data_IF_680249043586
#
_entry.id   IF_680249043586
#
_cell.length_a   1.000
_cell.length_b   1.000
_cell.length_c   1.000
_cell.angle_alpha   90.00
_cell.angle_beta   90.00
_cell.angle_gamma   90.00
#
_symmetry.space_group_name_H-M   'P 1'
#
loop_
_entity.id
_entity.type
_entity.pdbx_description
1 polymer ?
#
# COMPACT_ATOMS: atom_id res chain seq x y z
N UNK A 1 1.18 -13.22 13.45
CA UNK A 1 1.37 -12.44 14.64
C UNK A 1 -0.24 -13.26 15.09
N UNK A 2 -1.46 -13.53 14.23
CA UNK A 2 -2.87 -13.46 15.07
C UNK A 2 -3.93 -12.36 15.13
N UNK A 3 -4.00 -11.88 14.08
CA UNK A 3 -4.77 -10.81 13.81
C UNK A 3 -4.71 -9.50 14.97
N UNK A 4 -3.52 -9.24 14.94
CA UNK A 4 -3.07 -8.40 16.09
C UNK A 4 -3.45 -6.68 15.60
N UNK A 5 -4.20 -5.96 16.63
CA UNK A 5 -4.16 -4.59 15.67
C UNK A 5 -3.19 -3.45 14.93
N UNK A 6 -3.64 -3.30 13.90
CA UNK A 6 -2.40 -2.07 13.72
C UNK A 6 -3.08 -0.90 13.17
N UNK A 7 -2.16 0.20 12.78
CA UNK A 7 -2.83 1.31 12.75
C UNK A 7 -3.47 1.73 11.17
N UNK A 8 -3.95 0.77 10.24
CA UNK A 8 -4.39 0.48 9.23
C UNK A 8 -5.53 -0.24 9.08
N UNK A 9 -5.48 -0.77 9.87
CA UNK A 9 -6.90 -1.83 10.49
C UNK A 9 -8.14 -0.91 11.07
N UNK A 10 -8.90 -1.30 10.11
CA UNK A 10 -10.46 -0.76 10.22
C UNK A 10 -11.26 -0.44 11.86
N UNK A 11 -10.68 -1.73 12.26
CA UNK A 11 -11.34 -1.67 13.96
C UNK A 11 -10.72 -0.60 15.01
N UNK A 12 -10.08 -0.13 14.52
CA UNK A 12 -9.82 1.28 14.85
C UNK A 12 -10.51 2.32 14.69
N UNK A 13 -10.91 3.51 15.35
CA UNK A 13 -12.06 4.27 15.29
C UNK A 13 -11.44 5.56 14.54
N UNK A 14 -10.03 5.55 13.81
CA UNK A 14 -9.92 6.31 12.69
C UNK A 14 -8.67 5.57 11.82
N UNK A 15 -8.62 4.35 10.89
CA UNK A 15 -7.86 4.14 10.22
C UNK A 15 -7.15 4.61 9.87
N UNK A 16 -5.80 4.79 9.43
CA UNK A 16 -4.67 5.23 8.98
C UNK A 16 -4.23 4.94 7.79
N UNK A 17 -4.94 5.90 6.48
CA UNK A 17 -4.15 5.25 5.42
C UNK A 17 -3.09 6.31 4.87
N UNK A 18 -1.64 4.86 4.52
CA UNK A 18 -0.48 5.03 4.77
C UNK A 18 0.03 5.68 3.72
N UNK A 19 -1.19 5.74 2.07
CA UNK A 19 -0.89 6.58 1.39
C UNK A 19 -0.64 8.02 1.77
N UNK A 20 -1.30 8.62 2.85
CA UNK A 20 -1.33 9.86 2.95
C UNK A 20 -0.35 10.13 3.87
N UNK A 21 0.36 9.51 4.63
CA UNK A 21 1.76 9.23 5.54
C UNK A 21 2.77 9.49 4.14
N UNK A 22 2.70 8.41 3.33
CA UNK A 22 3.68 8.60 1.99
C UNK A 22 3.72 10.22 1.44
N UNK A 23 2.21 10.66 1.21
CA UNK A 23 3.16 11.58 0.42
C UNK A 23 3.46 12.89 1.68
N UNK A 24 2.96 12.41 2.94
CA UNK A 24 3.16 13.97 3.92
C UNK A 24 5.01 13.69 3.68
N UNK A 25 5.76 12.37 3.58
CA UNK A 25 7.17 12.29 3.23
C UNK A 25 7.44 13.04 2.28
N UNK A 26 6.79 13.46 1.39
CA UNK A 26 7.47 14.32 0.11
C UNK A 26 7.37 13.07 -0.79
N UNK A 27 6.99 11.80 -0.42
CA UNK A 27 7.29 10.77 -2.05
C UNK A 27 6.37 11.22 -3.24
N UNK A 28 7.18 11.43 -3.77
CA UNK A 28 6.28 11.97 -5.31
C UNK A 28 6.03 10.85 -5.75
N UNK A 29 6.55 9.08 -6.20
CA UNK A 29 5.94 8.38 -6.33
C UNK A 29 5.13 7.09 -5.81
N UNK A 30 3.98 7.60 -5.58
CA UNK A 30 2.93 6.73 -4.51
C UNK A 30 1.79 5.94 -5.78
N UNK A 31 1.83 4.58 -5.70
CA UNK A 31 0.47 3.80 -6.05
C UNK A 31 -0.11 2.84 -5.16
N UNK A 32 -1.47 2.71 -4.90
CA UNK A 32 -2.41 1.96 -4.28
C UNK A 32 -2.64 0.80 -5.55
N UNK A 33 -2.44 -0.30 -5.00
CA UNK A 33 -2.72 -1.55 -6.01
C UNK A 33 -3.79 -2.50 -5.36
N UNK A 34 -4.53 -3.30 -6.06
CA UNK A 34 -4.92 -4.40 -5.39
C UNK A 34 -3.70 -5.16 -6.57
N UNK A 35 -2.82 -6.07 -5.24
CA UNK A 35 -1.96 -7.53 -5.43
C UNK A 35 -2.35 -8.46 -6.46
N UNK A 36 -3.77 -8.66 -6.33
CA UNK A 36 -4.61 -9.42 -7.33
C UNK A 36 -4.45 -9.18 -9.26
N UNK A 37 -4.20 -8.19 -9.38
CA UNK A 37 -3.76 -7.52 -10.85
C UNK A 37 -2.52 -7.75 -10.59
N UNK A 38 -1.94 -9.07 -10.96
CA UNK A 38 -0.78 -9.40 -11.36
C UNK A 38 0.25 -8.52 -12.68
N UNK A 39 -1.09 -8.11 -13.54
CA UNK A 39 -0.46 -7.72 -14.61
C UNK A 39 0.09 -5.75 -14.61
N UNK A 40 -1.28 -5.23 -13.80
CA UNK A 40 -0.54 -3.99 -13.34
C UNK A 40 0.44 -3.93 -12.32
N UNK A 41 0.27 -4.76 -10.85
CA UNK A 41 1.72 -5.00 -10.26
C UNK A 41 2.92 -4.91 -10.61
N UNK A 42 3.06 -6.09 -11.72
CA UNK A 42 4.32 -5.84 -12.46
C UNK A 42 4.60 -4.81 -13.40
N UNK A 43 3.71 -4.71 -14.12
CA UNK A 43 3.73 -2.92 -14.75
C UNK A 43 4.38 -2.50 -13.77
N UNK A 44 3.91 -1.58 -12.53
CA UNK A 44 3.84 -1.38 -11.39
C UNK A 44 5.49 -0.90 -10.61
N UNK A 45 5.90 -2.13 -10.59
CA UNK A 45 6.92 -2.52 -9.63
C UNK A 45 8.39 -2.13 -11.19
N UNK A 46 8.39 -2.58 -12.57
CA UNK A 46 8.85 -2.11 -13.11
C UNK A 46 9.06 -0.65 -13.55
N UNK A 47 8.24 -0.12 -13.79
CA UNK A 47 7.74 1.22 -13.59
C UNK A 47 8.42 1.99 -12.48
N UNK A 48 8.74 1.43 -11.24
CA UNK A 48 9.06 2.39 -10.57
C UNK A 48 10.39 2.31 -10.10
N UNK A 49 10.89 1.22 -9.97
CA UNK A 49 12.51 0.55 -10.35
C UNK A 49 13.39 1.14 -11.16
N UNK A 50 12.58 2.60 -12.44
CA UNK A 50 13.60 2.59 -13.39
C UNK A 50 13.46 4.18 -13.23
N UNK A 51 13.01 4.61 -11.60
CA UNK A 51 12.65 6.27 -11.08
C UNK A 51 13.64 5.84 -10.15
N UNK A 52 14.90 7.13 -10.46
CA UNK A 52 16.17 7.58 -9.12
C UNK A 52 15.29 8.29 -8.21
N UNK A 53 14.30 8.51 -7.82
CA UNK A 53 13.57 9.06 -6.44
C UNK A 53 12.86 7.35 -5.61
N UNK A 54 12.85 7.76 -4.48
CA UNK A 54 12.06 7.11 -3.76
C UNK A 54 10.56 6.59 -4.21
N UNK A 55 10.24 5.60 -4.39
CA UNK A 55 8.79 4.77 -4.55
C UNK A 55 8.36 3.90 -3.74
N UNK A 56 6.56 4.10 -3.97
CA UNK A 56 6.42 3.43 -2.77
C UNK A 56 4.96 2.90 -3.96
N UNK A 57 4.65 1.26 -3.23
CA UNK A 57 3.83 0.56 -3.68
C UNK A 57 2.85 0.46 -2.21
N UNK A 58 1.53 1.03 -2.35
CA UNK A 58 0.75 0.19 -0.88
C UNK A 58 -0.62 -1.34 -2.11
N UNK A 59 0.22 -2.05 -1.63
CA UNK A 59 -0.65 -3.47 -2.02
C UNK A 59 -1.62 -3.78 -1.13
N UNK A 60 -2.92 -3.18 -1.64
CA UNK A 60 -4.21 -3.06 -0.77
C UNK A 60 -4.93 -4.40 -0.92
N UNK A 61 -5.08 -5.12 -0.22
CA UNK A 61 -6.07 -6.27 -0.28
C UNK A 61 -6.44 -6.80 1.08
N UNK A 62 -8.15 -6.69 1.63
CA UNK A 62 -8.29 -7.93 2.48
C UNK A 62 -7.36 -9.38 2.66
N UNK A 63 -7.39 -9.53 3.91
CA UNK A 63 -6.93 -10.83 4.37
C UNK A 63 -7.88 -11.91 4.17
N UNK A 64 -7.50 -13.24 3.77
CA UNK A 64 -8.11 -14.41 3.74
C UNK A 64 -9.19 -14.30 4.70
N UNK A 65 -9.00 -14.35 6.10
CA UNK A 65 -8.56 -15.18 7.46
C UNK A 65 -9.82 -13.35 8.00
N UNK A 66 -9.57 -12.22 7.43
CA UNK A 66 -10.52 -11.37 7.57
C UNK A 66 -11.61 -11.61 6.99
N UNK A 67 -13.45 -12.09 8.15
CA UNK A 67 -14.47 -12.21 7.59
C UNK A 67 -15.16 -10.69 7.19
#
# INVERSE_FOLDING_TARGET
TGHQPHPGAPKDKKPIKIEDIVKACGVKNLKVIDPINQKEFTNTVKEFLNKKEVSVIVARKPCKFVR
#
